data_IF_049935594609
#
_entry.id   IF_049935594609
#
_cell.length_a   1.000
_cell.length_b   1.000
_cell.length_c   1.000
_cell.angle_alpha   90.00
_cell.angle_beta   90.00
_cell.angle_gamma   90.00
#
_symmetry.space_group_name_H-M   'P 1'
#
loop_
_entity.id
_entity.type
_entity.pdbx_description
1 polymer ?
#
# COMPACT_ATOMS: atom_id res chain seq x y z
N UNK A 1 -61.17 14.65 -20.43
CA UNK A 1 -61.40 16.00 -21.41
C UNK A 1 -60.27 16.94 -21.20
N UNK A 2 -59.36 17.45 -22.29
CA UNK A 2 -58.40 17.62 -22.87
C UNK A 2 -56.89 17.29 -21.85
N UNK A 3 -56.10 16.74 -22.53
CA UNK A 3 -55.55 16.70 -23.95
C UNK A 3 -54.58 18.09 -24.25
N UNK A 4 -53.16 17.93 -24.37
CA UNK A 4 -52.26 18.72 -24.96
C UNK A 4 -50.71 18.91 -23.93
N UNK A 5 -50.18 18.47 -24.33
CA UNK A 5 -48.88 18.33 -25.40
C UNK A 5 -48.30 19.42 -24.99
N UNK A 6 -46.78 19.02 -25.15
CA UNK A 6 -45.47 20.00 -26.21
C UNK A 6 -43.93 19.22 -25.71
N UNK A 7 -43.64 18.35 -26.27
CA UNK A 7 -42.20 18.40 -27.33
C UNK A 7 -41.37 18.91 -26.66
N UNK A 8 -40.30 18.18 -26.68
CA UNK A 8 -38.52 18.18 -27.18
C UNK A 8 -37.55 19.44 -27.16
N UNK A 9 -37.02 19.49 -26.20
CA UNK A 9 -35.70 20.59 -25.95
C UNK A 9 -34.58 19.87 -25.63
N UNK A 10 -33.74 19.27 -26.46
CA UNK A 10 -32.85 18.44 -26.74
C UNK A 10 -31.56 19.74 -26.85
N UNK A 11 -30.80 20.06 -25.68
CA UNK A 11 -29.76 21.11 -25.83
C UNK A 11 -28.26 20.16 -25.36
N UNK A 12 -27.58 20.37 -26.26
CA UNK A 12 -26.30 19.78 -26.40
C UNK A 12 -25.22 20.28 -25.39
N UNK A 13 -24.40 19.95 -25.00
CA UNK A 13 -23.37 20.23 -24.32
C UNK A 13 -21.86 21.15 -24.66
N UNK A 14 -21.16 22.07 -24.60
CA UNK A 14 -20.31 22.65 -25.69
C UNK A 14 -18.84 21.74 -25.35
N UNK A 15 -18.04 21.68 -26.00
CA UNK A 15 -16.82 21.01 -26.50
C UNK A 15 -15.76 21.45 -25.13
N UNK A 16 -14.89 20.62 -25.08
CA UNK A 16 -13.87 20.81 -24.15
C UNK A 16 -12.87 21.40 -24.73
N UNK A 17 -12.39 22.60 -24.71
CA UNK A 17 -11.03 23.35 -25.63
C UNK A 17 -9.79 22.66 -24.82
N UNK A 18 -8.84 22.20 -25.85
CA UNK A 18 -7.91 21.63 -25.81
C UNK A 18 -6.67 22.68 -25.27
N UNK A 19 -6.40 23.12 -24.13
CA UNK A 19 -4.63 23.83 -24.09
C UNK A 19 -3.89 23.30 -24.74
N UNK A 20 -3.69 23.47 -25.93
CA UNK A 20 -2.03 23.58 -26.48
C UNK A 20 -0.51 24.71 -25.69
N UNK A 21 0.12 23.77 -24.83
CA UNK A 21 1.41 24.91 -24.60
C UNK A 21 2.25 24.44 -25.61
N UNK A 22 2.82 25.61 -26.21
CA UNK A 22 3.61 25.91 -27.22
C UNK A 22 5.73 25.42 -26.60
N UNK A 23 6.32 24.50 -27.38
CA UNK A 23 7.13 24.10 -26.94
C UNK A 23 8.29 24.92 -28.00
N UNK A 24 8.87 25.50 -27.54
CA UNK A 24 10.10 26.28 -27.83
C UNK A 24 11.56 25.45 -28.13
N UNK A 25 11.79 25.33 -29.08
CA UNK A 25 13.23 24.57 -30.00
C UNK A 25 14.64 25.07 -29.80
N UNK A 26 15.55 24.24 -29.56
CA UNK A 26 16.39 23.69 -30.32
C UNK A 26 17.55 24.49 -29.96
N UNK A 27 19.65 24.61 -30.24
CA UNK A 27 19.41 23.41 -31.21
C UNK A 27 20.92 22.79 -30.65
N UNK A 28 21.17 21.17 -31.09
CA UNK A 28 22.80 21.20 -31.65
C UNK A 28 23.51 19.76 -30.68
N UNK A 29 23.55 19.18 -30.03
CA UNK A 29 24.43 18.31 -30.21
C UNK A 29 23.99 16.89 -30.60
N UNK A 30 25.25 15.99 -31.61
CA UNK A 30 25.01 14.81 -32.42
C UNK A 30 25.69 13.67 -31.33
N UNK A 31 24.90 12.28 -31.40
CA UNK A 31 24.78 11.10 -30.89
C UNK A 31 25.98 10.45 -30.52
N UNK A 32 26.27 9.67 -29.31
CA UNK A 32 26.88 8.64 -29.29
C UNK A 32 25.81 7.61 -28.03
N UNK A 33 26.12 6.32 -28.05
CA UNK A 33 26.00 4.83 -27.53
C UNK A 33 24.21 4.89 -27.13
N UNK A 34 23.86 4.10 -28.07
CA UNK A 34 22.48 3.00 -27.56
C UNK A 34 22.70 2.71 -26.14
N UNK A 35 21.73 2.81 -24.94
CA UNK A 35 21.82 1.94 -23.97
C UNK A 35 20.50 1.22 -23.95
N UNK A 36 20.70 -0.32 -24.33
CA UNK A 36 19.01 -1.01 -24.22
C UNK A 36 18.17 -1.65 -22.89
N UNK A 37 17.92 -0.45 -22.02
CA UNK A 37 17.03 -0.62 -21.48
C UNK A 37 15.80 0.48 -21.09
N UNK A 38 15.11 -0.01 -22.12
CA UNK A 38 14.17 0.56 -21.82
C UNK A 38 12.61 -0.27 -22.27
N UNK A 39 13.00 -1.37 -21.47
CA UNK A 39 11.55 -2.41 -21.38
C UNK A 39 10.92 -1.80 -19.96
N UNK A 40 9.81 -1.30 -19.76
CA UNK A 40 8.93 -0.52 -19.28
C UNK A 40 8.07 -2.32 -18.58
N UNK A 41 9.11 -2.17 -16.80
CA UNK A 41 9.03 -3.36 -15.98
C UNK A 41 8.06 -2.86 -15.13
N UNK A 42 6.95 -3.79 -14.99
CA UNK A 42 6.13 -3.84 -14.20
C UNK A 42 6.54 -3.34 -12.63
N UNK A 43 6.34 -3.31 -11.62
CA UNK A 43 7.00 -3.03 -10.27
C UNK A 43 7.69 -3.94 -10.06
N UNK A 44 8.99 -3.89 -9.58
CA UNK A 44 9.90 -5.28 -8.88
C UNK A 44 9.05 -5.64 -8.10
N UNK A 45 7.98 -7.01 -7.08
CA UNK A 45 8.48 -7.85 -6.89
C UNK A 45 9.70 -7.63 -6.35
N UNK A 46 9.81 -7.11 -4.55
CA UNK A 46 11.10 -7.51 -3.90
C UNK A 46 11.43 -8.71 -3.85
N UNK A 47 12.81 -8.61 -4.46
CA UNK A 47 13.42 -9.96 -4.43
C UNK A 47 13.37 -10.57 -3.44
N UNK A 48 12.52 -12.16 -2.73
CA UNK A 48 12.65 -12.88 -1.56
C UNK A 48 14.21 -13.38 -1.70
N UNK A 49 14.95 -13.92 -0.10
CA UNK A 49 16.03 -14.39 -0.86
C UNK A 49 15.54 -15.68 -1.22
N UNK A 50 16.77 -15.98 -1.96
CA UNK A 50 16.71 -17.63 -2.37
C UNK A 50 17.03 -19.04 -1.32
N UNK A 51 15.79 -19.77 -1.05
CA UNK A 51 16.17 -20.79 0.43
C UNK A 51 17.69 -21.09 0.45
N UNK A 52 17.83 -21.01 1.81
CA UNK A 52 19.06 -21.84 2.38
C UNK A 52 19.17 -22.90 1.54
N UNK A 53 20.54 -23.82 1.40
CA UNK A 53 20.67 -24.86 0.61
C UNK A 53 20.40 -25.55 1.98
N UNK A 54 19.71 -26.47 2.23
CA UNK A 54 19.31 -27.59 3.00
C UNK A 54 20.48 -28.78 3.04
N UNK A 55 21.53 -28.72 3.80
CA UNK A 55 21.23 -28.98 4.71
C UNK A 55 21.98 -27.81 5.71
N UNK A 56 21.40 -27.04 6.52
CA UNK A 56 21.94 -26.18 7.11
C UNK A 56 21.54 -24.83 7.32
N UNK A 57 20.10 -24.90 7.52
CA UNK A 57 19.57 -23.71 7.44
C UNK A 57 19.79 -22.17 8.42
N UNK A 58 20.74 -21.46 8.05
CA UNK A 58 21.00 -20.50 9.35
C UNK A 58 20.11 -19.95 9.26
N UNK A 59 19.32 -19.61 10.79
CA UNK A 59 18.70 -19.13 11.25
C UNK A 59 18.07 -17.94 10.35
N UNK A 60 16.77 -18.33 10.18
CA UNK A 60 15.29 -17.52 9.89
C UNK A 60 14.65 -17.67 11.27
N UNK A 61 15.27 -16.26 12.06
CA UNK A 61 14.59 -16.77 13.06
C UNK A 61 13.40 -17.24 13.53
N UNK A 62 12.83 -17.73 13.96
CA UNK A 62 11.83 -18.63 14.21
C UNK A 62 10.69 -17.56 14.23
N UNK A 63 9.84 -17.80 13.78
CA UNK A 63 8.96 -16.83 15.34
C UNK A 63 8.50 -17.46 16.24
N UNK A 64 8.76 -16.56 17.81
CA UNK A 64 9.14 -17.19 18.85
C UNK A 64 8.39 -18.51 19.24
N UNK A 65 8.83 -19.88 19.70
CA UNK A 65 8.48 -20.44 20.21
C UNK A 65 6.60 -21.56 19.56
N UNK A 66 7.10 -21.75 18.27
CA UNK A 66 6.12 -22.94 17.63
C UNK A 66 6.75 -24.20 17.77
N UNK A 67 6.30 -25.13 18.18
CA UNK A 67 6.48 -26.27 18.44
C UNK A 67 6.53 -26.61 16.78
N UNK A 68 7.56 -28.03 16.69
CA UNK A 68 7.97 -29.13 15.58
C UNK A 68 6.56 -28.81 15.03
N UNK A 69 6.37 -29.19 13.71
CA UNK A 69 4.96 -29.39 13.12
C UNK A 69 4.74 -30.78 13.21
N UNK A 70 3.85 -31.07 13.60
CA UNK A 70 3.79 -32.77 14.08
C UNK A 70 2.44 -33.33 12.74
N UNK A 71 2.85 -34.46 12.60
CA UNK A 71 2.38 -34.96 11.24
C UNK A 71 1.11 -34.80 11.32
N UNK A 72 0.55 -34.49 9.42
CA UNK A 72 -0.72 -34.04 9.42
C UNK A 72 -1.79 -34.59 10.08
N UNK A 73 -3.16 -34.45 10.80
CA UNK A 73 -3.81 -34.91 11.21
C UNK A 73 -5.02 -35.89 9.75
N UNK A 74 -5.31 -36.64 9.74
CA UNK A 74 -5.81 -37.18 8.16
C UNK A 74 -7.41 -36.94 8.84
N UNK A 75 -7.84 -36.27 9.22
CA UNK A 75 -9.32 -36.36 9.24
C UNK A 75 -9.68 -34.38 8.84
N UNK A 76 -10.85 -34.44 8.36
CA UNK A 76 -11.68 -32.80 7.85
C UNK A 76 -11.94 -32.26 9.24
N UNK A 77 -12.05 -33.19 10.18
CA UNK A 77 -12.66 -32.41 11.76
C UNK A 77 -11.85 -31.61 12.25
N UNK A 78 -10.69 -31.72 11.96
CA UNK A 78 -9.55 -30.41 12.63
C UNK A 78 -9.61 -29.27 11.92
N UNK A 79 -10.07 -28.99 11.08
CA UNK A 79 -10.23 -27.88 9.91
C UNK A 79 -10.97 -26.90 10.40
N UNK A 80 -11.95 -27.09 11.77
CA UNK A 80 -12.94 -26.52 12.19
C UNK A 80 -11.87 -24.74 12.64
N UNK A 81 -13.44 -23.96 12.09
CA UNK A 81 -12.53 -22.38 12.92
C UNK A 81 -12.66 -22.66 14.53
N UNK A 82 -12.10 -21.68 15.05
CA UNK A 82 -11.63 -21.23 16.46
C UNK A 82 -12.57 -20.54 17.15
N UNK A 83 -12.79 -21.53 18.48
CA UNK A 83 -14.07 -21.08 19.11
C UNK A 83 -14.00 -19.23 19.15
N UNK A 84 -14.25 -18.24 18.43
CA UNK A 84 -14.74 -16.83 18.81
C UNK A 84 -14.57 -16.71 17.25
N UNK A 85 -14.27 -16.96 15.95
CA UNK A 85 -14.66 -16.12 14.70
C UNK A 85 -16.23 -16.54 14.59
N UNK A 86 -16.60 -14.82 14.77
CA UNK A 86 -17.97 -14.72 14.51
C UNK A 86 -19.06 -15.49 13.46
N UNK A 87 -20.53 -15.77 14.05
CA UNK A 87 -21.32 -15.82 12.91
C UNK A 87 -21.65 -14.67 11.98
N UNK A 88 -20.74 -14.00 10.68
CA UNK A 88 -20.92 -13.45 9.74
C UNK A 88 -20.61 -14.41 8.20
N UNK A 89 -20.60 -13.32 7.41
CA UNK A 89 -20.45 -13.37 6.03
C UNK A 89 -18.54 -14.20 5.75
N UNK A 90 -17.73 -13.52 6.06
CA UNK A 90 -16.44 -13.95 6.17
C UNK A 90 -16.09 -15.47 6.76
N UNK A 91 -16.79 -15.89 8.13
CA UNK A 91 -17.27 -16.85 8.56
C UNK A 91 -17.89 -18.07 7.52
N UNK A 92 -18.33 -17.77 6.31
CA UNK A 92 -19.33 -18.64 5.63
C UNK A 92 -18.59 -18.85 4.37
N UNK A 93 -17.54 -17.46 3.58
CA UNK A 93 -16.84 -18.05 2.99
C UNK A 93 -15.47 -18.84 3.80
N UNK A 94 -15.21 -18.73 4.68
CA UNK A 94 -14.19 -19.70 5.05
C UNK A 94 -14.01 -21.22 5.22
N UNK A 95 -15.69 -21.43 5.53
CA UNK A 95 -16.37 -22.40 5.96
C UNK A 95 -16.59 -23.38 4.36
N UNK A 96 -16.57 -22.35 3.25
CA UNK A 96 -16.83 -22.89 2.01
C UNK A 96 -15.82 -22.97 1.63
N UNK A 97 -14.55 -22.30 1.75
CA UNK A 97 -13.51 -22.69 1.22
C UNK A 97 -12.69 -23.97 1.51
N UNK A 98 -12.92 -24.50 3.49
CA UNK A 98 -12.38 -25.81 4.05
C UNK A 98 -12.96 -26.54 3.17
N UNK A 99 -14.39 -26.53 2.97
CA UNK A 99 -15.00 -27.77 2.52
C UNK A 99 -14.52 -27.82 1.44
N UNK A 100 -14.46 -26.81 0.33
CA UNK A 100 -13.87 -27.78 -1.23
C UNK A 100 -12.50 -27.70 -1.06
N UNK A 101 -11.16 -27.29 -0.36
CA UNK A 101 -9.58 -27.71 -0.72
C UNK A 101 -10.26 -29.35 0.44
N UNK A 102 -11.01 -29.64 1.26
CA UNK A 102 -11.40 -30.71 1.60
C UNK A 102 -11.80 -32.23 1.06
N UNK A 103 -12.13 -31.40 -0.38
CA UNK A 103 -12.51 -32.39 -1.23
C UNK A 103 -11.32 -33.31 -2.30
N UNK A 104 -10.06 -31.90 -2.13
CA UNK A 104 -9.17 -32.83 -2.96
C UNK A 104 -8.31 -34.28 -2.20
N UNK A 105 -7.74 -35.02 -3.22
CA UNK A 105 -7.03 -35.91 -2.26
C UNK A 105 -5.34 -35.40 -2.14
N UNK A 106 -4.73 -35.92 -1.09
CA UNK A 106 -3.74 -36.02 -0.80
C UNK A 106 -2.91 -36.85 -1.74
N UNK A 107 -1.79 -35.74 -2.06
CA UNK A 107 -1.06 -36.66 -3.23
C UNK A 107 -0.05 -37.79 -2.13
N UNK A 108 0.78 -38.71 -2.87
CA UNK A 108 1.75 -39.66 -2.52
C UNK A 108 3.27 -39.03 -3.15
N UNK A 109 4.28 -39.35 -2.28
CA UNK A 109 5.26 -39.04 -2.63
C UNK A 109 5.71 -39.33 -4.08
N UNK A 110 5.23 -40.33 -4.48
CA UNK A 110 5.54 -40.70 -6.33
C UNK A 110 4.64 -39.69 -6.45
N UNK A 111 3.49 -39.25 -6.84
CA UNK A 111 2.92 -38.54 -7.38
C UNK A 111 3.46 -36.85 -7.89
N UNK A 112 4.09 -36.56 -6.58
CA UNK A 112 4.52 -35.38 -6.08
C UNK A 112 5.41 -34.93 -7.29
N UNK A 113 6.60 -36.26 -7.59
CA UNK A 113 7.96 -35.92 -7.91
C UNK A 113 6.99 -36.53 -9.70
N UNK A 114 6.11 -36.81 -9.93
CA UNK A 114 5.68 -36.91 -10.99
C UNK A 114 4.61 -35.59 -11.85
N UNK A 115 4.13 -35.01 -11.01
CA UNK A 115 3.51 -33.95 -11.03
C UNK A 115 5.20 -32.31 -11.25
N UNK A 116 5.50 -32.86 -10.08
CA UNK A 116 7.00 -31.78 -10.62
C UNK A 116 7.82 -31.72 -11.96
N UNK A 117 8.23 -33.15 -12.54
CA UNK A 117 8.56 -33.44 -13.73
C UNK A 117 7.44 -32.94 -14.61
N UNK A 118 6.17 -32.70 -14.83
CA UNK A 118 5.19 -32.74 -15.81
C UNK A 118 5.44 -31.28 -15.58
N UNK A 119 5.28 -30.12 -14.62
CA UNK A 119 6.25 -28.47 -14.26
C UNK A 119 6.73 -28.19 -15.33
N UNK A 120 8.23 -28.74 -14.72
CA UNK A 120 9.38 -28.94 -15.49
C UNK A 120 9.51 -28.83 -16.89
N UNK A 121 8.70 -30.24 -17.52
CA UNK A 121 8.85 -30.29 -18.96
C UNK A 121 7.75 -29.37 -19.30
N UNK A 122 6.87 -28.87 -18.66
CA UNK A 122 6.07 -27.53 -19.27
C UNK A 122 6.49 -27.04 -19.88
N UNK A 123 7.70 -26.38 -18.54
CA UNK A 123 8.46 -24.96 -18.52
C UNK A 123 9.65 -24.85 -19.59
N UNK A 124 10.04 -26.19 -20.15
CA UNK A 124 11.15 -26.00 -20.68
C UNK A 124 10.43 -26.15 -22.43
N UNK A 125 9.06 -26.84 -22.41
CA UNK A 125 8.44 -26.55 -23.76
C UNK A 125 7.92 -24.83 -23.98
N UNK A 126 7.63 -24.34 -23.20
CA UNK A 126 7.69 -22.90 -22.88
C UNK A 126 8.56 -22.05 -23.47
N UNK A 127 9.52 -22.48 -22.66
CA UNK A 127 10.70 -21.87 -23.36
C UNK A 127 11.43 -21.75 -24.91
N UNK A 128 11.10 -23.41 -25.18
CA UNK A 128 11.31 -23.27 -26.26
C UNK A 128 10.54 -23.01 -27.80
N UNK A 129 9.21 -23.01 -27.14
CA UNK A 129 8.08 -22.09 -28.05
C UNK A 129 8.53 -20.47 -27.87
N UNK A 130 9.34 -19.85 -26.55
CA UNK A 130 9.46 -18.75 -26.88
C UNK A 130 10.84 -18.17 -27.71
N UNK A 131 11.71 -19.19 -27.76
CA UNK A 131 12.87 -18.99 -28.50
C UNK A 131 12.62 -19.03 -29.75
N UNK A 132 11.64 -19.62 -30.41
CA UNK A 132 11.28 -19.86 -31.93
C UNK A 132 10.71 -18.81 -32.18
N UNK A 133 9.58 -18.61 -31.45
CA UNK A 133 9.11 -16.82 -31.39
C UNK A 133 9.53 -15.72 -31.68
N UNK A 134 11.12 -15.86 -30.93
CA UNK A 134 11.93 -14.41 -30.96
C UNK A 134 12.84 -15.31 -32.46
N UNK A 135 13.16 -15.86 -32.59
CA UNK A 135 14.07 -16.26 -33.93
C UNK A 135 13.63 -16.28 -35.23
N UNK A 136 12.10 -15.91 -35.11
CA UNK A 136 11.04 -15.93 -36.37
C UNK A 136 11.58 -14.97 -37.07
N UNK A 137 12.11 -14.96 -38.38
CA UNK A 137 12.21 -13.75 -38.97
C UNK A 137 11.14 -12.60 -39.32
N UNK A 138 11.02 -11.68 -39.14
CA UNK A 138 10.41 -10.49 -39.56
C UNK A 138 9.71 -10.57 -40.95
N UNK A 139 8.67 -11.05 -41.32
CA UNK A 139 7.24 -10.94 -42.39
C UNK A 139 8.06 -10.62 -43.70
N UNK A 140 8.31 -12.13 -43.98
CA UNK A 140 8.39 -11.86 -45.80
C UNK A 140 7.45 -12.98 -45.73
N UNK A 141 7.04 -13.01 -47.44
CA UNK A 141 5.87 -14.32 -47.42
C UNK A 141 6.97 -15.82 -47.33
N UNK A 142 6.64 -16.52 -46.73
CA UNK A 142 7.09 -17.96 -46.92
C UNK A 142 6.58 -18.62 -47.40
N UNK A 143 7.40 -19.23 -48.63
CA UNK A 143 7.46 -20.26 -49.70
C UNK A 143 8.52 -21.81 -49.15
N UNK A 144 8.09 -22.30 -47.87
CA UNK A 144 8.35 -23.50 -46.67
C UNK A 144 8.01 -24.34 -47.90
N UNK A 145 8.66 -25.86 -48.49
CA UNK A 145 7.98 -26.53 -48.93
C UNK A 145 6.87 -27.71 -48.21
N UNK A 146 5.64 -27.87 -48.89
CA UNK A 146 4.71 -28.30 -48.11
C UNK A 146 4.71 -29.32 -46.91
N UNK A 147 6.46 -30.37 -47.01
CA UNK A 147 6.20 -31.45 -45.64
C UNK A 147 7.35 -30.77 -44.81
N UNK A 148 8.31 -29.56 -44.87
CA UNK A 148 8.57 -28.41 -43.96
C UNK A 148 7.69 -27.94 -43.20
N UNK A 149 6.92 -27.54 -43.46
CA UNK A 149 5.40 -26.86 -43.16
C UNK A 149 4.61 -27.90 -41.99
N UNK A 150 4.62 -29.10 -42.32
CA UNK A 150 3.81 -30.04 -41.85
C UNK A 150 4.65 -30.61 -40.70
N UNK A 151 6.25 -31.11 -40.89
CA UNK A 151 7.03 -31.55 -39.50
C UNK A 151 7.26 -30.50 -38.80
N UNK A 152 7.53 -28.51 -38.72
CA UNK A 152 7.36 -27.66 -38.00
C UNK A 152 6.20 -27.59 -37.49
N UNK A 153 4.70 -27.42 -37.89
CA UNK A 153 3.53 -27.62 -37.38
C UNK A 153 3.09 -28.88 -36.29
N UNK A 154 3.71 -30.05 -36.84
CA UNK A 154 3.69 -31.75 -35.63
C UNK A 154 4.44 -31.00 -33.79
N UNK A 155 5.76 -30.62 -34.59
CA UNK A 155 6.06 -30.33 -33.46
C UNK A 155 6.08 -28.99 -32.47
N UNK A 156 5.24 -28.01 -33.20
CA UNK A 156 4.77 -26.82 -32.37
C UNK A 156 3.32 -27.30 -31.64
N UNK A 157 2.88 -28.24 -32.08
CA UNK A 157 1.45 -28.93 -31.31
C UNK A 157 1.46 -29.82 -29.73
N UNK A 158 3.04 -30.68 -30.47
CA UNK A 158 3.72 -31.67 -28.84
C UNK A 158 4.11 -30.82 -27.77
N UNK A 159 4.87 -29.42 -28.22
CA UNK A 159 5.49 -28.48 -27.59
C UNK A 159 4.26 -27.52 -26.73
N UNK A 160 3.29 -27.16 -27.56
CA UNK A 160 1.55 -26.93 -26.96
C UNK A 160 1.17 -27.72 -25.51
N UNK A 161 1.16 -29.12 -26.11
CA UNK A 161 0.42 -30.10 -25.55
C UNK A 161 1.23 -29.91 -23.81
N UNK A 162 2.42 -30.23 -23.85
CA UNK A 162 3.36 -30.23 -23.36
C UNK A 162 3.45 -29.21 -22.23
N UNK A 163 3.11 -28.27 -22.70
CA UNK A 163 3.08 -26.77 -21.92
C UNK A 163 1.21 -26.75 -21.16
N UNK A 164 0.32 -27.18 -22.13
CA UNK A 164 -0.90 -27.48 -21.31
C UNK A 164 -0.69 -28.78 -20.00
N UNK A 165 -0.42 -29.55 -20.29
CA UNK A 165 -0.02 -30.64 -19.49
C UNK A 165 0.62 -30.42 -18.11
N UNK A 166 2.02 -29.37 -18.36
CA UNK A 166 2.55 -28.99 -17.25
C UNK A 166 1.79 -27.63 -16.48
N UNK A 167 0.83 -26.26 -16.91
CA UNK A 167 -0.10 -25.98 -16.40
C UNK A 167 -0.94 -26.58 -15.64
N UNK A 168 -2.01 -28.11 -16.10
CA UNK A 168 -2.29 -28.63 -15.04
C UNK A 168 -1.95 -29.48 -14.31
N UNK A 169 -0.90 -30.30 -14.33
CA UNK A 169 0.37 -30.74 -13.14
C UNK A 169 0.42 -29.41 -12.00
N UNK A 170 1.09 -28.03 -12.58
CA UNK A 170 1.15 -26.92 -11.65
C UNK A 170 0.00 -27.21 -10.65
N UNK A 171 -1.14 -26.61 -11.22
CA UNK A 171 -2.56 -26.37 -10.96
C UNK A 171 -3.11 -27.44 -9.52
N UNK A 172 -2.71 -29.06 -10.14
CA UNK A 172 -3.16 -29.71 -9.34
C UNK A 172 -2.18 -30.20 -7.97
N UNK A 173 -0.30 -30.24 -8.50
CA UNK A 173 0.29 -29.87 -7.46
C UNK A 173 0.02 -28.90 -5.96
N UNK A 174 -1.20 -27.65 -6.72
CA UNK A 174 -0.80 -26.67 -5.76
C UNK A 174 -2.21 -27.01 -5.09
N UNK A 175 -3.52 -27.34 -5.61
CA UNK A 175 -4.66 -27.81 -4.68
C UNK A 175 -4.41 -28.72 -4.25
N UNK A 176 -3.84 -29.73 -4.39
CA UNK A 176 -3.96 -30.65 -3.33
C UNK A 176 -2.55 -30.27 -2.11
N UNK A 177 -2.28 -29.36 -2.03
CA UNK A 177 -1.29 -28.80 -0.52
C UNK A 177 -1.95 -27.66 -0.34
N UNK A 178 -3.26 -27.29 -0.37
CA UNK A 178 -3.85 -26.22 0.09
C UNK A 178 -4.08 -26.26 1.85
N UNK A 179 -4.39 -27.32 1.61
CA UNK A 179 -4.46 -27.76 2.91
C UNK A 179 -3.31 -27.97 3.75
N UNK A 180 -2.20 -28.00 3.13
CA UNK A 180 -0.73 -27.37 4.13
C UNK A 180 -0.80 -25.90 4.67
N UNK A 181 -1.12 -25.18 3.39
CA UNK A 181 -0.94 -23.50 3.68
C UNK A 181 -1.98 -23.13 4.89
N UNK A 182 -3.49 -23.87 5.15
CA UNK A 182 -4.15 -23.58 5.94
C UNK A 182 -3.61 -24.22 7.78
N UNK A 183 -2.54 -25.17 7.46
CA UNK A 183 -2.25 -26.37 8.73
C UNK A 183 -1.32 -24.78 9.65
N UNK A 184 -0.22 -24.33 8.35
CA UNK A 184 0.52 -22.85 9.03
C UNK A 184 0.21 -21.75 9.48
N UNK A 185 -1.11 -21.54 8.46
CA UNK A 185 -1.51 -20.14 9.25
C UNK A 185 -2.19 -20.09 10.36
N UNK A 186 -3.13 -21.48 10.57
CA UNK A 186 -3.57 -21.60 12.08
C UNK A 186 -3.12 -21.14 12.99
N UNK A 187 -1.67 -20.74 13.13
CA UNK A 187 -0.39 -20.23 14.05
C UNK A 187 -0.38 -18.73 13.90
N UNK A 188 -0.77 -18.55 12.85
CA UNK A 188 -0.47 -16.97 12.83
C UNK A 188 -1.45 -16.14 13.32
N UNK A 189 -2.81 -16.58 13.45
CA UNK A 189 -4.19 -16.09 13.77
C UNK A 189 -3.58 -14.93 15.19
N UNK A 190 -4.00 -14.52 14.51
CA UNK A 190 -4.44 -12.92 16.23
C UNK A 190 -3.23 -12.05 16.44
N UNK A 191 -2.47 -12.29 15.05
CA UNK A 191 -1.28 -11.22 15.11
C UNK A 191 -1.48 -9.68 13.98
N UNK A 192 -2.87 -9.70 13.61
CA UNK A 192 -3.13 -8.38 13.17
C UNK A 192 -3.54 -8.98 11.80
N UNK A 193 -4.04 -9.79 11.10
CA UNK A 193 -4.47 -10.53 9.50
C UNK A 193 -5.26 -11.21 9.89
N UNK A 194 -6.09 -11.45 9.36
CA UNK A 194 -7.45 -12.14 9.50
C UNK A 194 -6.69 -13.26 9.09
N UNK A 195 -7.90 -14.61 9.58
CA UNK A 195 -7.21 -16.02 8.91
C UNK A 195 -7.43 -16.25 7.57
N UNK A 196 -8.29 -15.37 6.56
CA UNK A 196 -8.48 -15.48 5.19
C UNK A 196 -7.23 -15.09 4.45
N UNK A 197 -6.99 -13.67 5.24
CA UNK A 197 -5.80 -13.03 4.58
C UNK A 197 -4.26 -14.07 4.43
N UNK A 198 -4.23 -14.87 5.69
CA UNK A 198 -3.42 -15.73 6.04
C UNK A 198 -3.32 -16.53 4.71
N UNK A 199 -4.21 -17.24 5.11
CA UNK A 199 -4.34 -18.58 3.70
C UNK A 199 -4.16 -18.02 2.43
N UNK A 200 -4.56 -16.62 2.18
CA UNK A 200 -3.85 -16.37 0.64
C UNK A 200 -2.66 -15.63 0.47
N UNK A 201 -2.00 -14.95 1.59
CA UNK A 201 -0.46 -14.56 1.23
C UNK A 201 0.31 -16.30 1.49
N UNK A 202 -0.09 -17.37 2.10
CA UNK A 202 0.29 -18.33 2.24
C UNK A 202 0.04 -18.86 0.87
N UNK A 203 -0.78 -18.90 0.26
CA UNK A 203 -1.53 -19.48 -1.05
C UNK A 203 -0.36 -18.73 -2.23
N UNK A 204 0.04 -17.86 -1.91
CA UNK A 204 1.15 -16.90 -3.01
C UNK A 204 2.70 -17.73 -2.52
N UNK A 205 2.98 -17.93 -1.30
CA UNK A 205 4.12 -18.86 -1.03
C UNK A 205 3.86 -20.54 -1.39
N UNK A 206 2.73 -21.10 -1.09
CA UNK A 206 3.03 -22.25 -2.13
C UNK A 206 3.26 -21.92 -3.35
N UNK A 207 2.43 -21.30 -4.32
CA UNK A 207 2.63 -20.92 -5.73
C UNK A 207 4.47 -21.02 -6.02
N UNK A 208 5.17 -20.16 -5.02
CA UNK A 208 6.35 -20.23 -5.26
C UNK A 208 7.26 -21.26 -4.81
N UNK A 209 6.72 -22.09 -4.27
CA UNK A 209 7.43 -23.21 -3.91
C UNK A 209 7.57 -23.95 -4.93
N UNK A 210 5.89 -23.90 -5.51
CA UNK A 210 6.00 -25.04 -7.06
C UNK A 210 6.75 -25.04 -8.09
N UNK A 211 6.58 -23.43 -8.25
CA UNK A 211 7.59 -23.29 -9.07
C UNK A 211 9.43 -23.51 -9.17
N UNK A 212 9.27 -23.24 -7.78
CA UNK A 212 11.35 -23.43 -7.57
C UNK A 212 11.11 -24.52 -6.83
N UNK A 213 10.49 -25.57 -6.86
CA UNK A 213 10.67 -26.85 -6.07
C UNK A 213 11.49 -28.07 -6.98
N UNK A 214 12.57 -28.76 -6.72
CA UNK A 214 13.91 -29.51 -7.54
C UNK A 214 13.17 -30.46 -6.91
N UNK A 215 12.68 -31.78 -7.72
CA UNK A 215 12.50 -33.42 -7.08
C UNK A 215 13.56 -34.07 -7.07
N UNK A 216 14.65 -33.84 -7.55
CA UNK A 216 16.00 -34.80 -7.84
C UNK A 216 16.91 -34.25 -6.72
N UNK A 217 16.61 -33.40 -5.53
CA UNK A 217 16.93 -33.15 -4.22
C UNK A 217 16.80 -34.32 -3.43
N UNK A 218 15.39 -34.99 -3.45
CA UNK A 218 15.00 -36.27 -2.73
C UNK A 218 13.84 -35.87 -1.26
N UNK A 219 13.83 -34.66 -0.88
CA UNK A 219 12.92 -34.13 -0.41
C UNK A 219 11.73 -34.30 -0.67
N UNK A 220 10.50 -34.42 0.51
CA UNK A 220 9.28 -34.27 0.35
C UNK A 220 8.79 -32.54 -0.04
N UNK A 221 7.69 -32.59 -0.92
CA UNK A 221 7.36 -31.45 -1.34
C UNK A 221 7.15 -30.70 0.06
N UNK A 222 6.23 -30.92 0.85
CA UNK A 222 5.77 -30.68 2.20
C UNK A 222 7.16 -29.58 3.16
N UNK A 223 7.63 -30.43 2.96
CA UNK A 223 9.12 -29.51 4.04
C UNK A 223 9.62 -28.70 3.00
N UNK A 224 9.91 -28.71 1.78
CA UNK A 224 10.38 -27.46 1.23
C UNK A 224 9.19 -26.16 0.78
N UNK A 225 7.95 -26.39 0.66
CA UNK A 225 7.19 -25.75 0.85
C UNK A 225 6.41 -24.84 1.80
N UNK A 226 6.50 -25.72 3.43
CA UNK A 226 6.63 -24.91 4.15
C UNK A 226 7.67 -23.78 4.54
N UNK A 227 8.81 -23.82 4.53
CA UNK A 227 9.83 -22.87 4.69
C UNK A 227 9.12 -21.55 3.81
N UNK A 228 8.78 -21.57 2.32
CA UNK A 228 7.98 -20.54 1.81
C UNK A 228 6.51 -20.09 2.31
N UNK A 229 5.76 -20.88 2.61
CA UNK A 229 4.26 -20.35 3.19
C UNK A 229 4.80 -20.16 4.28
N UNK A 230 5.62 -20.02 4.96
CA UNK A 230 6.05 -19.45 6.34
C UNK A 230 6.80 -17.74 5.85
N UNK A 231 7.73 -17.80 5.10
CA UNK A 231 8.23 -16.72 4.37
C UNK A 231 7.36 -15.66 4.30
N UNK A 232 6.49 -16.06 3.11
CA UNK A 232 5.40 -15.75 2.70
C UNK A 232 4.50 -14.62 3.72
N UNK A 233 3.92 -15.65 4.67
CA UNK A 233 2.83 -15.41 5.97
C UNK A 233 3.96 -14.06 6.93
N UNK A 234 4.81 -14.08 7.25
CA UNK A 234 6.14 -13.71 7.84
C UNK A 234 5.80 -12.02 7.51
N UNK A 235 6.24 -11.89 6.16
CA UNK A 235 6.48 -11.32 5.37
C UNK A 235 4.95 -10.21 5.26
N UNK A 236 4.23 -10.59 4.93
CA UNK A 236 2.77 -10.26 4.63
C UNK A 236 2.56 -9.75 6.63
N UNK A 237 2.38 -10.55 7.55
CA UNK A 237 2.65 -9.89 8.73
C UNK A 237 3.46 -8.25 8.89
N UNK A 238 4.88 -8.62 8.82
CA UNK A 238 5.49 -7.18 8.57
C UNK A 238 5.14 -6.23 7.53
N UNK A 239 4.50 -6.54 6.78
CA UNK A 239 3.84 -5.12 5.56
C UNK A 239 2.56 -4.90 5.77
N UNK A 240 1.93 -5.74 6.31
CA UNK A 240 0.35 -5.48 6.53
C UNK A 240 -0.75 -5.40 7.51
N UNK A 241 -0.32 -6.10 8.76
CA UNK A 241 -0.76 -6.14 9.78
C UNK A 241 -0.92 -4.71 10.77
N UNK A 242 -0.40 -3.91 10.54
CA UNK A 242 0.04 -2.65 11.32
C UNK A 242 -0.68 -1.46 10.61
N UNK A 243 -1.48 -0.77 11.35
CA UNK A 243 -2.34 -0.03 10.75
C UNK A 243 -1.26 1.11 10.75
N UNK A 244 -0.21 1.10 10.71
CA UNK A 244 0.52 2.41 10.47
C UNK A 244 2.33 1.14 9.67
N UNK A 245 2.16 1.40 8.69
CA UNK A 245 3.30 0.71 7.96
C UNK A 245 4.86 0.92 8.44
N UNK A 246 5.34 -0.61 8.92
CA UNK A 246 6.75 -0.29 9.30
C UNK A 246 7.42 -0.65 8.29
N UNK A 247 8.59 -0.45 8.02
CA UNK A 247 9.61 -1.40 7.52
C UNK A 247 10.24 -2.53 7.75
N UNK A 248 10.51 -3.48 7.33
CA UNK A 248 10.61 -4.90 7.94
C UNK A 248 11.58 -5.16 8.60
N UNK A 249 13.31 -4.25 8.21
CA UNK A 249 13.83 -4.82 9.50
C UNK A 249 13.81 -3.67 10.29
N UNK A 250 12.58 -3.30 11.06
CA UNK A 250 12.46 -2.12 11.99
C UNK A 250 11.29 -3.67 13.00
N UNK A 251 10.36 -3.93 11.84
CA UNK A 251 9.76 -5.15 12.80
C UNK A 251 10.36 -6.10 13.18
N UNK A 252 11.71 -6.60 12.36
CA UNK A 252 12.58 -7.56 13.31
C UNK A 252 13.14 -7.05 14.18
N UNK A 253 13.66 -5.74 14.66
CA UNK A 253 14.17 -5.50 15.43
C UNK A 253 12.98 -5.39 16.51
N UNK A 254 11.74 -5.16 16.28
CA UNK A 254 10.97 -4.58 17.37
C UNK A 254 10.74 -5.94 18.23
N UNK A 255 10.71 -7.26 17.15
CA UNK A 255 10.52 -8.49 17.51
C UNK A 255 11.92 -9.33 18.25
N UNK A 256 12.95 -8.60 17.70
CA UNK A 256 14.16 -9.27 18.64
C UNK A 256 14.12 -8.75 20.06
N UNK A 257 13.68 -7.34 20.40
CA UNK A 257 13.50 -6.49 21.33
C UNK A 257 12.75 -6.93 22.50
N UNK A 258 10.87 -7.12 21.40
CA UNK A 258 10.27 -8.21 22.32
C UNK A 258 10.32 -9.83 22.95
N UNK A 259 11.33 -10.20 22.03
CA UNK A 259 11.63 -11.33 22.55
C UNK A 259 12.75 -11.34 23.77
N UNK A 260 13.52 -10.57 23.84
CA UNK A 260 14.91 -10.71 25.02
C UNK A 260 13.97 -10.01 26.05
N UNK A 261 13.60 -8.83 25.75
CA UNK A 261 12.46 -8.87 27.43
C UNK A 261 11.39 -9.91 27.73
N UNK A 262 10.72 -10.71 26.93
CA UNK A 262 9.66 -11.87 27.43
C UNK A 262 10.65 -13.05 28.22
N UNK A 263 12.09 -13.11 27.39
CA UNK A 263 13.32 -13.60 27.93
C UNK A 263 13.44 -13.78 29.32
N UNK A 264 14.02 -12.22 29.78
CA UNK A 264 14.36 -11.79 30.36
C UNK A 264 13.25 -11.81 31.62
N UNK A 265 11.93 -11.29 31.67
CA UNK A 265 10.69 -10.96 32.58
C UNK A 265 10.98 -12.83 32.85
N UNK A 266 10.51 -13.76 32.32
CA UNK A 266 10.40 -15.11 32.13
C UNK A 266 11.77 -15.36 33.63
N UNK A 267 12.50 -15.18 33.18
CA UNK A 267 13.91 -15.91 33.68
C UNK A 267 13.64 -14.91 35.34
N UNK A 268 13.93 -13.25 35.53
CA UNK A 268 13.62 -12.59 36.43
C UNK A 268 12.49 -12.91 37.38
N UNK A 269 11.12 -13.01 36.66
CA UNK A 269 9.72 -12.76 36.99
C UNK A 269 9.61 -11.01 37.19
N UNK A 270 10.71 -10.11 37.04
CA UNK A 270 10.49 -8.91 37.19
C UNK A 270 10.79 -8.03 35.34
N UNK A 271 9.94 -7.14 35.44
CA UNK A 271 10.06 -6.45 34.05
C UNK A 271 11.82 -5.52 33.87
N UNK A 272 12.36 -6.29 32.78
CA UNK A 272 13.69 -5.71 32.47
C UNK A 272 13.46 -4.40 32.20
N UNK A 273 14.33 -3.40 32.51
CA UNK A 273 15.25 -1.86 32.27
C UNK A 273 15.15 -2.15 31.02
N UNK A 274 15.51 -0.79 30.13
CA UNK A 274 15.57 -0.69 28.81
C UNK A 274 17.31 -0.76 28.85
N UNK A 275 18.19 -0.43 29.40
CA UNK A 275 19.60 -0.62 29.66
C UNK A 275 19.46 -2.19 29.46
N UNK A 276 18.98 -2.98 30.32
CA UNK A 276 19.35 -4.84 30.53
C UNK A 276 19.22 -5.45 29.21
N UNK A 277 17.78 -4.55 28.58
CA UNK A 277 17.64 -5.09 26.75
C UNK A 277 19.10 -4.78 26.28
N UNK A 278 19.16 -3.78 26.23
CA UNK A 278 20.15 -3.05 25.29
C UNK A 278 21.49 -3.92 25.26
N UNK A 279 22.16 -3.99 26.83
CA UNK A 279 23.21 -4.82 27.31
C UNK A 279 23.00 -6.05 26.68
N UNK A 280 21.98 -7.03 26.25
CA UNK A 280 21.53 -8.12 25.70
C UNK A 280 22.45 -8.04 24.30
N UNK A 281 21.37 -7.10 23.65
CA UNK A 281 21.11 -6.81 22.68
C UNK A 281 22.67 -5.91 21.81
N UNK A 282 23.34 -5.75 22.41
CA UNK A 282 24.65 -4.82 22.05
C UNK A 282 23.74 -3.54 21.37
N UNK A 283 22.55 -3.18 21.91
CA UNK A 283 21.93 -1.45 21.49
C UNK A 283 21.94 -0.76 22.52
N UNK A 284 22.23 0.69 21.90
CA UNK A 284 21.72 1.86 22.84
C UNK A 284 20.77 2.02 23.39
N UNK A 285 20.30 1.88 25.13
CA UNK A 285 19.34 2.09 25.23
C UNK A 285 18.69 3.16 24.83
N UNK A 286 18.42 4.26 24.35
CA UNK A 286 18.09 5.28 23.63
C UNK A 286 17.36 4.48 22.55
N UNK A 287 18.57 3.92 21.86
CA UNK A 287 17.65 3.06 20.66
C UNK A 287 16.59 2.00 21.02
N UNK A 288 16.55 1.33 21.70
CA UNK A 288 15.53 0.19 22.50
C UNK A 288 14.43 1.24 23.20
N UNK A 289 14.09 2.14 23.59
CA UNK A 289 13.33 2.82 23.88
C UNK A 289 12.82 3.94 22.92
N UNK A 290 13.29 4.04 21.49
CA UNK A 290 12.48 4.20 20.52
C UNK A 290 12.16 3.41 19.68
N UNK A 291 12.59 1.69 19.71
CA UNK A 291 12.04 0.62 19.20
C UNK A 291 10.73 0.13 20.14
N UNK A 292 10.53 0.16 21.08
CA UNK A 292 9.52 0.07 21.77
C UNK A 292 8.16 1.24 22.04
N UNK A 293 8.50 2.20 21.62
CA UNK A 293 7.88 3.31 21.09
C UNK A 293 6.89 2.85 19.98
N UNK A 294 7.92 2.73 19.22
CA UNK A 294 7.48 2.18 17.63
C UNK A 294 6.72 0.71 17.32
N UNK A 295 7.02 -0.16 18.63
CA UNK A 295 5.50 -1.04 18.74
C UNK A 295 4.93 -1.01 19.21
N UNK A 296 4.48 -0.03 19.41
CA UNK A 296 3.02 0.29 20.37
C UNK A 296 1.94 0.59 19.21
N UNK A 297 0.89 -0.22 19.56
CA UNK A 297 -0.29 0.55 18.20
C UNK A 297 -1.36 0.93 18.92
N UNK A 298 -1.85 1.82 17.81
CA UNK A 298 -2.60 3.01 17.74
C UNK A 298 -3.97 2.12 18.62
N UNK A 299 -4.55 3.01 19.46
CA UNK A 299 -5.88 2.26 20.07
C UNK A 299 -7.28 3.10 19.24
N UNK A 300 -8.25 2.43 19.06
CA UNK A 300 -9.27 2.85 18.27
C UNK A 300 -9.74 4.03 19.23
N UNK A 301 -10.29 4.96 18.84
CA UNK A 301 -11.44 6.40 19.30
C UNK A 301 -12.57 5.91 19.60
N UNK A 302 -13.39 4.44 19.42
CA UNK A 302 -14.44 4.05 19.81
C UNK A 302 -14.19 2.97 21.02
N UNK A 303 -13.35 3.11 21.30
CA UNK A 303 -13.10 2.37 22.50
C UNK A 303 -14.07 2.72 23.89
N UNK A 304 -14.94 2.11 24.09
CA UNK A 304 -15.61 2.57 25.02
C UNK A 304 -14.77 2.77 26.59
N UNK A 305 -15.11 3.44 27.06
CA UNK A 305 -14.55 4.40 28.34
C UNK A 305 -15.58 4.52 29.26
N UNK A 306 -15.03 3.60 30.25
CA UNK A 306 -15.86 3.52 31.88
C UNK A 306 -16.87 2.46 32.02
N UNK A 307 -17.87 2.19 32.93
CA UNK A 307 -18.80 1.29 33.31
C UNK A 307 -19.90 1.05 32.51
N UNK A 308 -20.33 2.33 31.95
CA UNK A 308 -21.76 2.18 31.80
C UNK A 308 -21.64 2.31 29.56
N UNK A 309 -20.38 2.05 29.06
CA UNK A 309 -19.95 1.86 27.33
C UNK A 309 -20.91 2.83 26.88
N UNK A 310 -21.39 3.95 27.55
CA UNK A 310 -21.94 5.14 26.83
C UNK A 310 -20.86 5.95 26.49
N UNK A 311 -19.56 6.26 26.74
CA UNK A 311 -18.88 7.21 26.15
C UNK A 311 -17.79 6.57 25.67
N UNK A 312 -17.42 6.66 24.20
CA UNK A 312 -16.30 7.03 23.40
C UNK A 312 -14.55 7.44 23.94
N UNK A 313 -13.53 7.14 23.84
CA UNK A 313 -12.58 8.03 23.79
C UNK A 313 -12.33 9.06 22.67
N UNK A 314 -12.94 8.81 21.49
CA UNK A 314 -12.91 10.34 21.08
C UNK A 314 -14.05 10.78 21.66
N UNK A 315 -14.70 11.23 21.92
CA UNK A 315 -15.87 11.41 23.17
C UNK A 315 -14.77 12.99 24.03
N UNK A 316 -14.02 12.01 24.49
CA UNK A 316 -12.79 12.92 25.86
C UNK A 316 -11.80 13.67 25.29
N UNK A 317 -11.77 13.84 23.47
CA UNK A 317 -10.38 14.27 22.90
C UNK A 317 -11.38 15.95 22.58
N UNK A 318 -10.81 16.78 23.25
CA UNK A 318 -10.78 17.82 23.55
C UNK A 318 -10.70 18.44 21.74
N UNK A 319 -11.51 19.02 21.14
CA UNK A 319 -11.57 20.51 19.74
C UNK A 319 -10.35 21.23 20.19
N UNK A 320 -8.99 21.25 20.18
CA UNK A 320 -8.37 22.78 20.25
C UNK A 320 -8.05 23.40 18.92
N UNK A 321 -8.78 22.87 18.00
CA UNK A 321 -9.09 23.85 16.54
C UNK A 321 -10.25 24.24 16.24
N UNK A 322 -11.31 24.57 17.64
CA UNK A 322 -12.28 25.09 18.14
C UNK A 322 -12.31 26.53 17.94
N UNK A 323 -12.59 27.52 17.49
CA UNK A 323 -12.53 28.52 17.65
C UNK A 323 -13.64 29.10 18.44
N UNK A 324 -13.01 29.68 19.38
CA UNK A 324 -13.78 30.52 20.94
C UNK A 324 -14.77 31.24 20.39
N UNK A 325 -16.11 31.07 20.38
CA UNK A 325 -17.17 32.18 20.50
C UNK A 325 -16.63 33.64 20.30
N UNK A 326 -16.25 33.73 21.37
CA UNK A 326 -15.29 35.45 21.92
C UNK A 326 -14.14 35.87 20.42
N UNK A 327 -13.93 34.82 20.21
CA UNK A 327 -12.99 35.43 18.98
C UNK A 327 -13.56 35.94 17.88
N UNK A 328 -14.24 34.65 17.54
CA UNK A 328 -15.45 34.63 16.68
C UNK A 328 -15.82 36.22 16.59
N UNK A 329 -16.50 36.53 17.73
CA UNK A 329 -17.11 37.94 18.40
C UNK A 329 -15.95 38.87 17.79
N UNK A 330 -14.73 39.28 18.45
CA UNK A 330 -13.89 39.66 18.05
C UNK A 330 -13.34 39.75 16.51
N UNK A 331 -13.68 38.91 16.16
CA UNK A 331 -13.34 38.79 14.30
C UNK A 331 -14.06 39.63 13.54
N UNK A 332 -15.56 39.45 13.95
CA UNK A 332 -16.50 40.17 13.70
C UNK A 332 -16.41 41.51 13.52
N UNK A 333 -16.03 42.10 15.24
CA UNK A 333 -16.24 43.40 15.33
C UNK A 333 -15.10 44.15 14.48
N UNK A 334 -13.39 43.11 14.67
CA UNK A 334 -12.55 43.63 14.06
C UNK A 334 -12.68 43.78 12.51
N UNK A 335 -13.28 43.01 11.78
CA UNK A 335 -13.93 43.37 10.34
C UNK A 335 -14.96 45.02 10.27
N UNK A 336 -15.84 44.82 11.20
CA UNK A 336 -16.69 46.25 11.16
C UNK A 336 -15.74 47.59 11.10
N UNK A 337 -15.04 47.39 12.01
CA UNK A 337 -14.23 48.89 12.38
C UNK A 337 -13.37 48.59 10.82
N UNK A 338 -12.66 47.51 10.56
CA UNK A 338 -11.81 48.07 9.58
C UNK A 338 -12.37 48.27 8.19
N UNK A 339 -14.06 48.11 7.66
CA UNK A 339 -14.71 48.46 6.96
C UNK A 339 -14.47 50.45 7.30
N UNK A 340 -14.87 50.38 8.90
CA UNK A 340 -15.15 51.61 8.98
C UNK A 340 -14.13 52.66 8.92
N UNK A 341 -12.66 52.11 8.88
CA UNK A 341 -11.71 52.77 8.84
C UNK A 341 -11.36 53.10 7.02
N UNK A 342 -11.87 51.88 6.55
CA UNK A 342 -11.54 52.15 4.94
C UNK A 342 -12.91 52.91 4.67
N UNK A 343 -14.41 53.17 4.82
CA UNK A 343 -14.91 53.89 4.35
C UNK A 343 -14.32 55.57 4.26
N UNK A 344 -13.27 55.88 5.20
CA UNK A 344 -13.13 56.97 5.18
C UNK A 344 -12.05 57.40 4.61
N UNK A 345 -11.48 56.27 3.84
CA UNK A 345 -10.81 56.94 2.47
C UNK A 345 -11.50 56.80 1.50
N UNK A 346 -10.75 57.97 0.30
CA UNK A 346 -11.13 58.22 -0.83
C UNK A 346 -11.44 57.05 -1.85
N UNK A 347 -12.23 57.09 -2.58
CA UNK A 347 -12.20 55.65 -3.57
C UNK A 347 -11.52 54.78 -4.12
N UNK A 348 -10.95 55.52 -5.09
CA UNK A 348 -9.20 55.00 -5.33
C UNK A 348 -8.26 54.61 -4.47
N UNK A 349 -8.47 55.11 -3.18
CA UNK A 349 -7.18 54.84 -2.09
C UNK A 349 -7.86 53.81 -1.59
N UNK A 350 -9.24 53.12 -1.41
CA UNK A 350 -10.08 52.25 -0.64
C UNK A 350 -9.72 51.21 -1.65
N UNK A 351 -10.03 51.10 -2.73
CA UNK A 351 -9.89 49.85 -3.80
C UNK A 351 -8.53 49.33 -3.71
N UNK A 352 -7.35 50.22 -4.07
CA UNK A 352 -6.11 50.02 -4.08
C UNK A 352 -5.36 49.35 -2.74
N UNK A 353 -6.29 49.53 -1.65
CA UNK A 353 -6.08 49.13 -0.17
C UNK A 353 -6.78 47.32 -0.49
N UNK A 354 -8.02 47.69 -0.87
CA UNK A 354 -8.23 45.87 -0.78
C UNK A 354 -8.00 45.00 -1.35
N UNK A 355 -7.39 45.62 -3.04
CA UNK A 355 -7.25 44.77 -4.22
C UNK A 355 -5.32 44.19 -3.17
N UNK A 356 -4.92 44.98 -2.64
CA UNK A 356 -3.43 45.36 -2.38
C UNK A 356 -3.55 43.80 -0.97
N UNK A 357 -4.10 44.02 -0.57
CA UNK A 357 -3.87 43.11 0.56
C UNK A 357 -5.32 41.73 0.63
N UNK A 358 -6.18 41.69 -0.18
CA UNK A 358 -6.73 41.02 -0.72
C UNK A 358 -7.96 40.52 0.09
N UNK A 359 -8.58 41.87 0.34
CA UNK A 359 -9.57 41.97 1.55
C UNK A 359 -11.10 42.17 0.91
N UNK A 360 -11.35 41.87 -0.06
CA UNK A 360 -12.36 41.48 -1.07
C UNK A 360 -12.82 39.76 -1.12
N UNK A 361 -11.94 39.49 -2.34
CA UNK A 361 -11.42 38.39 -2.83
C UNK A 361 -10.35 37.46 -2.24
N UNK A 362 -10.18 37.84 -0.94
CA UNK A 362 -9.18 36.92 -0.44
C UNK A 362 -7.65 36.63 -1.21
N UNK A 363 -7.29 37.35 -2.32
CA UNK A 363 -6.32 37.26 -3.09
C UNK A 363 -5.68 38.56 -3.27
N UNK A 364 -4.25 38.99 -2.26
CA UNK A 364 -3.42 39.82 -2.74
C UNK A 364 -2.74 39.93 -4.33
N UNK A 365 -3.27 41.01 -4.53
CA UNK A 365 -2.65 41.54 -5.55
C UNK A 365 -1.37 42.38 -6.22
N UNK A 366 -0.55 42.06 -6.82
CA UNK A 366 0.56 43.13 -7.24
C UNK A 366 0.58 44.40 -7.23
N UNK A 367 1.40 45.11 -7.03
CA UNK A 367 1.71 46.84 -7.22
C UNK A 367 1.51 46.78 -8.77
N UNK A 368 1.72 46.03 -9.49
CA UNK A 368 2.18 45.81 -11.13
C UNK A 368 0.68 45.74 -11.64
N UNK A 369 -0.06 44.40 -11.16
CA UNK A 369 -1.29 44.01 -11.51
C UNK A 369 -2.78 45.41 -11.41
N UNK A 370 -2.30 46.04 -10.44
CA UNK A 370 -3.33 46.74 -9.80
C UNK A 370 -2.92 48.34 -10.77
N UNK A 371 -1.67 48.33 -11.25
CA UNK A 371 -1.33 49.42 -11.80
C UNK A 371 -2.07 49.73 -13.04
N UNK A 372 -1.54 47.89 -13.55
CA UNK A 372 -2.62 47.17 -15.12
C UNK A 372 -4.36 47.54 -15.03
N UNK A 373 -4.37 47.67 -13.98
CA UNK A 373 -6.19 47.67 -13.75
C UNK A 373 -6.92 49.29 -13.56
N UNK A 374 -6.20 49.98 -13.16
CA UNK A 374 -6.53 51.42 -12.58
C UNK A 374 -5.51 52.07 -13.88
N UNK A 375 -5.34 52.01 -15.00
CA UNK A 375 -4.32 52.25 -16.36
C UNK A 375 -2.90 53.56 -15.45
N UNK A 376 -2.70 52.86 -14.41
CA UNK A 376 -1.99 53.89 -14.31
C UNK A 376 0.04 53.03 -13.96
N UNK A 377 1.11 53.76 -13.88
CA UNK A 377 2.42 52.95 -13.40
C UNK A 377 2.29 52.62 -11.87
N UNK A 378 3.07 51.58 -12.01
CA UNK A 378 3.28 50.56 -10.83
C UNK A 378 4.05 51.66 -10.00
N UNK A 379 4.80 52.76 -10.03
CA UNK A 379 5.02 53.51 -9.03
C UNK A 379 4.18 54.62 -8.37
N UNK A 380 3.06 55.02 -8.99
CA UNK A 380 1.84 55.86 -8.68
C UNK A 380 1.44 54.69 -7.93
N UNK A 381 0.79 53.63 -8.13
CA UNK A 381 -0.25 52.82 -7.27
C UNK A 381 1.01 52.76 -5.68
N UNK A 382 2.27 52.68 -5.76
CA UNK A 382 2.97 52.30 -4.69
C UNK A 382 2.97 53.92 -3.89
N UNK A 383 3.16 55.00 -4.52
CA UNK A 383 2.26 56.80 -3.81
C UNK A 383 1.71 56.17 -2.91
N UNK A 384 0.07 55.90 -3.82
CA UNK A 384 -0.88 55.79 -3.23
C UNK A 384 -0.60 55.26 -2.38
N UNK A 385 -0.54 53.85 -2.32
CA UNK A 385 -0.33 52.92 -0.63
C UNK A 385 0.63 53.54 0.51
N UNK A 386 1.40 54.18 -0.17
CA UNK A 386 2.07 55.02 1.05
C UNK A 386 1.80 56.03 1.75
N UNK A 387 1.14 56.64 1.15
CA UNK A 387 -0.16 57.38 1.26
C UNK A 387 -1.15 57.68 2.25
N UNK A 388 -1.54 56.46 1.54
CA UNK A 388 -3.04 55.69 2.39
C UNK A 388 -2.57 55.10 3.46
N UNK A 389 -1.35 54.29 3.95
CA UNK A 389 -1.61 53.76 4.72
C UNK A 389 -0.60 54.47 5.98
N UNK A 390 -0.08 55.57 5.42
CA UNK A 390 0.33 57.10 6.13
C UNK A 390 -1.07 57.69 7.17
N UNK A 391 -2.12 57.63 6.52
CA UNK A 391 -3.53 58.32 6.16
C UNK A 391 -3.93 57.38 7.85
N UNK A 392 -3.83 56.11 7.40
CA UNK A 392 -4.68 54.95 8.69
C UNK A 392 -3.47 55.07 9.68
N UNK A 393 -2.53 55.42 9.57
CA UNK A 393 -1.71 55.22 10.39
C UNK A 393 -2.18 56.44 11.49
N UNK A 394 -2.40 57.44 11.27
CA UNK A 394 -2.80 58.82 11.74
C UNK A 394 -4.31 59.15 12.09
N UNK A 395 -4.71 58.06 12.06
CA UNK A 395 -6.27 57.91 11.84
C UNK A 395 -7.05 57.98 13.46
N UNK A 396 -7.87 58.26 14.42
CA UNK A 396 -8.34 58.23 15.40
C UNK A 396 -8.70 56.60 16.15
N UNK A 397 -9.04 56.45 14.53
CA UNK A 397 -9.48 54.60 14.66
C UNK A 397 -8.07 53.69 14.90
N UNK A 398 -6.96 54.13 14.49
CA UNK A 398 -5.95 52.92 14.16
C UNK A 398 -5.95 52.54 16.01
N UNK A 399 -5.85 53.37 17.06
CA UNK A 399 -5.64 53.04 18.53
C UNK A 399 -6.79 51.72 18.75
N UNK A 400 -8.17 51.89 18.33
CA UNK A 400 -9.14 50.89 18.42
C UNK A 400 -8.48 49.62 17.85
N UNK A 401 -8.39 49.72 16.39
CA UNK A 401 -7.53 48.74 16.03
C UNK A 401 -6.20 47.99 16.59
N UNK A 402 -5.51 48.25 16.86
CA UNK A 402 -4.15 48.05 17.93
C UNK A 402 -4.58 47.02 19.52
N UNK A 403 -5.83 47.35 19.71
CA UNK A 403 -6.41 46.53 20.66
C UNK A 403 -6.77 44.74 20.27
N UNK A 404 -7.10 45.12 19.03
CA UNK A 404 -7.40 42.95 19.01
C UNK A 404 -5.51 42.67 18.03
N UNK A 405 -4.40 43.67 18.30
CA UNK A 405 -3.17 42.88 17.79
C UNK A 405 -2.28 42.20 19.19
N UNK A 406 -3.19 42.69 20.84
CA UNK A 406 -2.83 42.13 21.41
C UNK A 406 -3.48 40.90 22.03
#
# INVERSE_FOLDING_TARGET
>A
MFEDGIRHGRDAAPPTEEVRVPVQGSPDARPDTADPEARAGLPDTPHLPDPPDLPGVPDVPDPPDLPDVPDLPSGAEDLAPAPGEGTGPAADLLRQYLREIGRIRLLTAVEEVELARQVEAGLFAQEALDHRAASAPPTGPPRPAPDVVRAVDTRTDELDHLVLLGRLAKRRLIEANLRLVVSVAKRYVGRGLTLLDLIQEGNLGLIRAVEKFDYARGYKFSTYATWWIRQSMSRALADQARTIRVPVHVVELINRVLRVQRALLQERGAEPSTAEVGSVLELPEARVREVLRLAQEPVSLYTPVGEEDDVALGDLIEDADAVSPVENASFLLLREHLEAVLATLGERERQVVQLRYGLDDGRPRTLEEIGNLFGVTRERIRQIESKTLSKLRGHAFADQLRGYLD
#
